data_IF_836606250057
#
_entry.id   IF_836606250057
#
_cell.length_a   1.000
_cell.length_b   1.000
_cell.length_c   1.000
_cell.angle_alpha   90.00
_cell.angle_beta   90.00
_cell.angle_gamma   90.00
#
_symmetry.space_group_name_H-M   'P 1'
#
loop_
_entity.id
_entity.type
_entity.pdbx_description
1 polymer ?
#
# COMPACT_ATOMS: atom_id res chain seq x y z
N UNK A 1 4.27 -8.21 29.03
CA UNK A 1 3.51 -7.96 27.45
C UNK A 1 4.58 -7.97 26.68
N UNK A 2 4.32 -9.53 25.83
CA UNK A 2 5.37 -9.88 24.61
C UNK A 2 5.19 -8.78 23.84
N UNK A 3 5.89 -8.37 23.48
CA UNK A 3 5.57 -7.62 21.77
C UNK A 3 5.54 -8.47 20.78
N UNK A 4 4.42 -8.48 20.11
CA UNK A 4 3.87 -8.69 19.01
C UNK A 4 4.79 -8.52 18.22
N UNK A 5 5.17 -9.69 17.73
CA UNK A 5 6.17 -9.77 16.20
C UNK A 5 5.92 -9.33 15.28
N UNK A 6 6.32 -8.30 14.72
CA UNK A 6 5.93 -7.39 13.33
C UNK A 6 6.47 -8.77 12.43
N UNK A 7 5.04 -9.25 11.35
CA UNK A 7 5.37 -10.50 10.19
C UNK A 7 6.81 -10.15 9.61
N UNK A 8 7.78 -11.46 9.69
CA UNK A 8 8.91 -11.21 8.74
C UNK A 8 8.45 -11.39 7.34
N UNK A 9 9.28 -10.93 6.34
CA UNK A 9 8.72 -10.94 5.00
C UNK A 9 8.83 -12.10 4.49
N UNK A 10 8.31 -12.53 3.23
CA UNK A 10 8.27 -14.02 3.14
C UNK A 10 9.39 -13.76 1.81
N UNK A 11 10.30 -15.19 1.74
CA UNK A 11 11.50 -14.96 0.89
C UNK A 11 11.56 -14.75 -0.46
N UNK A 12 11.37 -13.26 -0.70
CA UNK A 12 12.13 -12.72 -2.57
C UNK A 12 13.46 -12.90 -2.78
N UNK A 13 13.87 -13.51 -3.73
CA UNK A 13 14.70 -13.47 -4.44
C UNK A 13 15.68 -12.49 -4.48
N UNK A 14 16.74 -12.62 -4.44
CA UNK A 14 17.90 -10.90 -3.98
C UNK A 14 17.74 -10.59 -5.83
N UNK A 15 16.72 -9.69 -6.17
CA UNK A 15 17.22 -9.15 -7.35
C UNK A 15 18.04 -7.68 -6.98
N UNK A 16 18.61 -7.36 -7.92
CA UNK A 16 19.74 -6.02 -7.63
C UNK A 16 19.21 -5.09 -6.42
N UNK A 17 19.35 -4.91 -5.76
CA UNK A 17 18.90 -3.39 -4.68
C UNK A 17 18.96 -2.49 -5.42
N UNK A 18 17.84 -2.25 -5.33
CA UNK A 18 17.40 -0.86 -6.16
C UNK A 18 18.19 0.14 -5.33
N UNK A 19 18.95 0.91 -5.56
CA UNK A 19 19.34 2.58 -5.46
C UNK A 19 18.58 3.57 -5.03
N UNK A 20 18.96 4.11 -3.70
CA UNK A 20 17.92 4.79 -3.07
C UNK A 20 17.01 6.04 -4.59
N UNK A 21 17.82 5.91 -5.20
CA UNK A 21 16.88 6.85 -6.63
C UNK A 21 16.41 5.86 -7.46
N UNK A 22 15.98 4.43 -7.35
CA UNK A 22 15.13 3.78 -8.36
C UNK A 22 13.64 4.15 -7.92
N UNK A 23 13.25 4.40 -6.82
CA UNK A 23 11.67 4.76 -6.07
C UNK A 23 11.63 5.66 -6.59
N UNK A 24 12.19 6.68 -6.61
CA UNK A 24 11.93 8.45 -6.85
C UNK A 24 12.21 8.61 -8.62
N UNK A 25 12.40 7.64 -9.12
CA UNK A 25 12.22 7.39 -10.54
C UNK A 25 11.07 6.53 -10.82
N UNK A 26 10.55 5.92 -10.00
CA UNK A 26 9.35 4.99 -10.46
C UNK A 26 8.33 6.07 -9.87
N UNK A 27 8.04 6.69 -8.89
CA UNK A 27 7.05 8.02 -8.62
C UNK A 27 6.96 8.67 -9.62
N UNK A 28 8.08 9.34 -9.65
CA UNK A 28 7.93 10.01 -11.14
C UNK A 28 6.90 9.76 -12.02
N UNK A 29 7.32 8.82 -12.46
CA UNK A 29 6.34 7.91 -13.55
C UNK A 29 4.81 7.55 -13.53
N UNK A 30 5.21 6.56 -11.79
CA UNK A 30 3.77 6.54 -11.85
C UNK A 30 2.91 7.59 -11.05
N UNK A 31 3.62 8.62 -10.99
CA UNK A 31 3.09 9.91 -10.11
C UNK A 31 3.28 11.13 -10.81
N UNK A 32 3.14 11.53 -11.95
CA UNK A 32 3.13 13.00 -12.68
C UNK A 32 2.69 14.01 -12.37
N UNK A 33 1.71 14.05 -11.35
CA UNK A 33 0.97 15.02 -10.39
C UNK A 33 1.56 14.92 -9.49
N UNK A 34 2.33 14.47 -8.50
CA UNK A 34 2.58 14.44 -7.38
C UNK A 34 2.99 15.92 -6.83
N UNK A 35 2.86 16.36 -5.92
CA UNK A 35 3.42 17.96 -6.12
C UNK A 35 4.59 17.86 -4.98
N UNK A 36 4.91 16.78 -4.20
CA UNK A 36 5.98 16.80 -3.53
C UNK A 36 7.22 16.73 -3.97
N UNK A 37 8.65 17.19 -3.16
CA UNK A 37 9.83 17.50 -4.04
C UNK A 37 10.32 15.78 -3.56
N UNK A 38 10.65 15.04 -4.63
CA UNK A 38 11.20 14.01 -4.44
C UNK A 38 12.06 13.80 -4.21
N UNK A 39 13.62 14.90 -4.51
CA UNK A 39 14.90 14.86 -4.23
C UNK A 39 14.90 14.92 -2.59
N UNK A 40 13.86 15.91 -1.67
CA UNK A 40 14.20 15.97 -0.60
C UNK A 40 13.15 15.18 0.64
N UNK A 41 12.10 14.16 -0.51
CA UNK A 41 11.67 13.93 0.38
C UNK A 41 12.13 11.89 0.90
N UNK A 42 11.18 11.73 1.98
CA UNK A 42 11.51 10.48 2.39
C UNK A 42 10.18 9.74 1.80
N UNK A 43 10.40 8.05 1.64
CA UNK A 43 9.65 7.24 1.41
C UNK A 43 8.36 7.21 2.14
N UNK A 44 8.34 7.79 3.10
CA UNK A 44 7.06 8.05 4.15
C UNK A 44 6.52 9.10 4.09
N UNK A 45 7.10 9.87 3.66
CA UNK A 45 6.70 11.64 3.23
C UNK A 45 5.87 11.47 2.06
N UNK A 46 6.13 10.26 0.93
CA UNK A 46 5.68 10.47 -0.24
C UNK A 46 4.22 9.29 0.43
N UNK A 47 4.83 8.48 1.05
CA UNK A 47 3.25 7.57 1.49
C UNK A 47 1.76 8.11 2.04
N UNK A 48 2.21 9.47 3.17
CA UNK A 48 1.54 10.01 3.63
C UNK A 48 0.57 11.41 2.85
N UNK A 49 1.59 11.86 1.17
CA UNK A 49 0.96 12.16 0.32
C UNK A 49 0.05 11.41 -0.08
N UNK A 50 0.38 10.71 -0.38
CA UNK A 50 -0.44 9.92 -1.56
C UNK A 50 -1.23 8.88 -0.70
N UNK A 51 -1.97 9.20 0.39
CA UNK A 51 -2.99 8.83 0.81
C UNK A 51 -4.21 9.76 0.90
N UNK A 52 -3.70 10.72 1.07
CA UNK A 52 -4.70 12.32 0.74
C UNK A 52 -5.11 12.03 -1.04
N UNK A 53 -4.34 11.91 -1.85
CA UNK A 53 -4.14 12.02 -3.01
C UNK A 53 -5.11 10.58 -3.20
N UNK A 54 -4.99 8.94 -2.59
CA UNK A 54 -5.86 7.90 -2.99
C UNK A 54 -7.32 8.02 -2.49
N UNK A 55 -7.45 8.90 -1.78
CA UNK A 55 -8.94 9.25 -0.89
C UNK A 55 -9.79 10.26 -1.86
N UNK A 56 -8.83 11.41 -2.77
CA UNK A 56 -9.85 11.93 -3.46
C UNK A 56 -9.78 11.21 -4.85
N UNK A 57 -8.81 10.54 -5.30
CA UNK A 57 -8.92 9.56 -6.59
C UNK A 57 -10.05 8.66 -6.45
N UNK A 58 -10.00 7.84 -5.27
CA UNK A 58 -11.76 7.06 -4.96
C UNK A 58 -12.85 7.96 -5.07
N UNK A 59 -12.60 9.33 -4.19
CA UNK A 59 -14.17 9.88 -4.51
C UNK A 59 -14.46 10.44 -6.06
N UNK A 60 -13.58 10.80 -7.01
CA UNK A 60 -13.35 11.73 -8.11
C UNK A 60 -13.66 10.02 -8.72
N UNK A 61 -13.24 8.82 -8.63
CA UNK A 61 -13.48 7.28 -9.88
C UNK A 61 -12.49 7.62 -10.41
N UNK A 62 -11.27 8.08 -10.44
CA UNK A 62 -9.95 8.52 -11.01
C UNK A 62 -9.17 7.27 -11.29
N UNK A 63 -9.95 6.18 -12.07
CA UNK A 63 -9.25 5.11 -11.88
C UNK A 63 -7.96 4.78 -12.32
N UNK A 64 -7.35 5.96 -13.00
CA UNK A 64 -6.28 6.08 -13.77
C UNK A 64 -5.17 5.82 -12.81
N UNK A 65 -5.58 7.06 -11.85
CA UNK A 65 -5.01 7.55 -10.89
C UNK A 65 -4.56 6.44 -9.62
N UNK A 66 -5.90 5.86 -9.25
CA UNK A 66 -5.79 4.70 -8.33
C UNK A 66 -5.30 3.49 -8.89
N UNK A 67 -5.03 2.99 -10.35
CA UNK A 67 -3.99 1.87 -10.65
C UNK A 67 -2.86 2.57 -10.73
N UNK A 68 -1.83 4.03 -10.28
CA UNK A 68 -0.82 4.15 -10.19
C UNK A 68 -0.57 3.99 -9.18
N UNK A 69 -1.00 4.79 -8.24
CA UNK A 69 -0.81 4.85 -6.63
C UNK A 69 -1.17 3.37 -5.95
N UNK A 70 -1.78 2.80 -6.37
CA UNK A 70 -1.80 0.96 -5.82
C UNK A 70 -0.82 0.37 -6.44
N UNK A 71 -0.16 0.67 -7.94
CA UNK A 71 1.10 -0.22 -8.54
C UNK A 71 2.31 0.24 -8.00
N UNK A 72 2.33 1.69 -7.46
CA UNK A 72 3.39 1.93 -6.83
C UNK A 72 3.56 1.06 -5.57
N UNK A 73 2.73 1.60 -4.59
CA UNK A 73 2.69 0.86 -3.59
C UNK A 73 3.04 -0.56 -3.42
N UNK A 74 2.54 -1.25 -4.08
CA UNK A 74 2.66 -2.89 -4.28
C UNK A 74 4.16 -2.90 -5.01
N UNK A 75 4.69 -2.34 -6.26
CA UNK A 75 5.84 -2.14 -6.45
C UNK A 75 6.70 -1.96 -5.18
N UNK A 76 6.79 -0.78 -4.78
CA UNK A 76 7.28 -0.41 -3.24
C UNK A 76 7.77 -2.03 -2.37
N UNK A 77 6.25 -2.68 -2.33
CA UNK A 77 5.80 -3.08 -1.28
C UNK A 77 6.73 -4.41 -1.52
N UNK A 78 6.90 -5.00 -2.60
CA UNK A 78 7.84 -5.95 -3.31
C UNK A 78 9.20 -6.01 -2.99
N UNK A 79 9.64 -5.04 -3.16
CA UNK A 79 11.32 -4.44 -2.89
C UNK A 79 11.52 -4.56 -1.69
N UNK A 80 12.58 -5.19 -0.93
CA UNK A 80 13.64 -5.01 0.32
C UNK A 80 13.93 -4.72 1.45
N UNK A 81 13.87 -3.48 0.46
CA UNK A 81 14.47 -2.08 1.07
C UNK A 81 13.24 -1.21 1.63
N UNK A 82 12.03 -1.24 0.78
CA UNK A 82 10.73 -0.51 0.60
C UNK A 82 9.73 -1.23 1.44
N UNK A 83 9.61 -2.19 1.58
CA UNK A 83 8.39 -3.21 1.84
C UNK A 83 7.42 -2.26 3.16
N UNK A 84 8.37 -2.21 4.10
CA UNK A 84 8.04 -1.87 5.46
C UNK A 84 7.50 -0.48 5.62
N UNK A 85 8.26 0.32 4.72
CA UNK A 85 7.32 1.67 4.31
C UNK A 85 6.09 1.41 3.74
N UNK A 86 6.08 0.83 2.83
CA UNK A 86 4.98 0.83 2.07
C UNK A 86 4.02 -0.25 2.93
N UNK A 87 4.23 -1.01 3.63
CA UNK A 87 3.41 -1.59 4.52
C UNK A 87 2.88 -0.86 6.04
N UNK A 88 3.89 -0.31 6.65
CA UNK A 88 3.21 0.49 7.72
C UNK A 88 2.63 2.05 7.48
N UNK A 89 3.14 2.73 6.20
CA UNK A 89 2.89 4.06 5.62
C UNK A 89 1.42 4.02 4.79
N UNK A 90 1.16 2.73 3.88
CA UNK A 90 0.08 2.71 2.87
C UNK A 90 -1.10 2.18 3.73
N UNK A 91 -0.30 0.23 3.72
CA UNK A 91 -0.95 -0.15 3.97
C UNK A 91 -2.15 -0.91 4.85
N UNK A 92 -0.76 -0.65 6.15
CA UNK A 92 -2.05 -0.44 7.23
C UNK A 92 -3.26 0.66 7.44
N UNK A 93 -3.10 1.62 6.44
CA UNK A 93 -4.16 2.82 6.75
C UNK A 93 -5.07 2.51 4.98
N UNK A 94 -5.12 1.66 4.63
CA UNK A 94 -6.22 1.14 3.74
C UNK A 94 -7.29 1.03 4.59
N UNK A 95 -7.63 1.05 5.61
CA UNK A 95 -8.68 0.44 6.37
C UNK A 95 -9.51 1.88 7.34
N UNK A 96 -8.88 2.82 7.24
CA UNK A 96 -8.78 3.73 8.30
C UNK A 96 -10.15 4.99 7.69
N UNK A 97 -10.61 4.63 6.58
CA UNK A 97 -11.45 5.52 5.68
C UNK A 97 -12.66 4.48 5.18
N UNK A 98 -13.90 4.31 5.18
CA UNK A 98 -14.84 3.66 4.99
C UNK A 98 -15.27 3.39 3.10
N UNK A 99 -14.52 4.48 2.45
CA UNK A 99 -14.80 4.28 1.20
C UNK A 99 -13.64 3.62 0.38
N UNK A 100 -12.28 4.23 0.48
CA UNK A 100 -11.28 3.50 0.73
C UNK A 100 -11.16 1.77 1.05
N UNK A 101 -11.49 1.72 2.07
CA UNK A 101 -11.63 0.16 2.69
C UNK A 101 -12.46 -0.94 2.11
N UNK A 102 -13.83 0.13 1.33
CA UNK A 102 -14.95 -1.00 0.57
C UNK A 102 -13.96 -1.18 -0.84
N UNK A 103 -12.99 -0.62 -1.43
CA UNK A 103 -13.12 -0.45 -2.54
C UNK A 103 -11.66 -0.80 -3.07
N UNK A 104 -10.55 -0.71 -2.07
CA UNK A 104 -9.48 -1.48 -2.25
C UNK A 104 -9.41 -2.78 -2.70
N UNK A 105 -10.27 -3.81 -2.43
CA UNK A 105 -9.77 -4.82 -2.92
C UNK A 105 -10.23 -4.82 -4.40
N UNK A 106 -10.47 -4.02 -4.98
CA UNK A 106 -10.40 -3.98 -6.33
C UNK A 106 -9.15 -3.66 -7.19
N UNK A 107 -8.51 -3.41 -6.59
CA UNK A 107 -6.73 -2.40 -6.88
C UNK A 107 -5.39 -3.44 -6.06
N UNK A 108 -5.66 -4.21 -5.02
CA UNK A 108 -5.06 -5.26 -3.89
C UNK A 108 -5.08 -6.69 -4.71
N UNK A 109 -3.93 -7.11 -4.94
CA UNK A 109 -4.13 -8.71 -5.19
C UNK A 109 -4.43 -9.46 -3.99
N UNK A 110 -4.93 -10.68 -4.55
CA UNK A 110 -4.88 -11.60 -3.18
C UNK A 110 -3.76 -11.78 -2.56
N UNK A 111 -2.29 -12.03 -3.24
CA UNK A 111 -1.40 -12.27 -3.14
C UNK A 111 -0.59 -11.19 -2.14
N UNK A 112 -1.22 -9.77 -2.15
CA UNK A 112 -0.62 -8.43 -1.47
C UNK A 112 -1.51 -9.00 -0.06
N UNK A 113 -2.91 -9.04 -0.26
CA UNK A 113 -3.59 -9.21 0.64
C UNK A 113 -3.33 -10.07 1.83
N UNK A 114 -3.23 -11.39 1.65
CA UNK A 114 -2.90 -12.55 2.48
C UNK A 114 -1.31 -12.03 3.65
N UNK A 115 -0.79 -10.63 2.67
CA UNK A 115 0.87 -10.45 3.42
C UNK A 115 0.23 -9.68 4.09
N UNK A 116 -0.68 -8.27 3.87
CA UNK A 116 -0.82 -7.62 4.98
C UNK A 116 -2.18 -7.27 5.63
N UNK A 117 -3.03 -8.63 5.68
CA UNK A 117 -4.45 -8.91 6.59
C UNK A 117 -4.07 -8.61 8.21
N UNK A 118 -2.61 -9.27 8.69
CA UNK A 118 -2.36 -9.32 10.00
C UNK A 118 -2.29 -7.52 10.50
N UNK A 119 -1.87 -7.15 9.61
CA UNK A 119 -1.72 -5.45 10.07
C UNK A 119 -2.68 -4.66 10.19
N UNK A 120 -3.80 -4.90 9.05
CA UNK A 120 -5.17 -4.76 8.91
C UNK A 120 -6.07 -4.81 10.18
N UNK A 121 -5.62 -5.86 10.40
CA UNK A 121 -6.58 -6.67 12.00
C UNK A 121 -5.89 -6.03 13.21
N UNK A 122 -4.67 -5.02 13.14
CA UNK A 122 -4.57 -4.33 14.51
C UNK A 122 -5.62 -3.04 14.41
N UNK A 123 -5.88 -2.49 13.25
CA UNK A 123 -6.81 -0.69 12.93
C UNK A 123 -8.21 -1.45 13.09
N UNK A 124 -8.14 -2.99 12.42
CA UNK A 124 -10.23 -2.82 11.91
C UNK A 124 -10.63 -3.91 13.24
N UNK A 125 -11.90 -3.05 13.51
CA UNK A 125 -13.15 -4.69 14.37
C UNK A 125 -12.98 -5.72 13.37
N UNK A 126 -13.03 -7.23 13.82
CA UNK A 126 -12.85 -8.16 13.22
C UNK A 126 -14.44 -8.56 12.10
N UNK A 127 -15.73 -7.28 12.46
CA UNK A 127 -16.70 -6.88 11.64
C UNK A 127 -16.15 -6.60 9.95
N UNK A 128 -15.23 -5.63 10.30
CA UNK A 128 -14.53 -5.15 9.07
C UNK A 128 -14.13 -6.22 8.53
N UNK A 129 -12.69 -6.37 9.25
CA UNK A 129 -12.24 -7.49 8.48
C UNK A 129 -12.95 -8.74 8.03
N UNK A 130 -13.79 -9.45 8.17
CA UNK A 130 -14.65 -10.22 7.94
C UNK A 130 -15.79 -10.02 6.80
N UNK A 131 -15.70 -8.71 6.64
CA UNK A 131 -16.01 -8.24 5.34
C UNK A 131 -15.23 -7.83 3.89
N UNK A 132 -13.93 -7.80 4.45
CA UNK A 132 -12.56 -8.06 3.70
C UNK A 132 -12.77 -9.42 2.98
N UNK A 133 -12.69 -10.03 4.42
CA UNK A 133 -12.14 -11.34 4.08
C UNK A 133 -13.22 -12.10 2.77
N UNK A 134 -14.40 -11.84 3.15
CA UNK A 134 -15.81 -12.71 1.79
C UNK A 134 -15.52 -12.16 1.00
N UNK A 135 -14.81 -10.72 0.77
CA UNK A 135 -14.65 -10.04 -0.82
C UNK A 135 -13.06 -11.21 -1.49
N UNK A 136 -12.46 -11.29 -0.55
CA UNK A 136 -11.19 -12.09 -1.51
C UNK A 136 -11.05 -13.51 -1.19
N UNK A 137 -12.55 -14.28 -0.67
CA UNK A 137 -12.87 -15.26 -0.65
C UNK A 137 -13.41 -15.77 -1.86
N UNK A 138 -14.69 -14.79 -2.43
CA UNK A 138 -15.40 -15.05 -3.84
C UNK A 138 -14.86 -14.77 -4.82
N UNK A 139 -13.28 -14.19 -5.11
CA UNK A 139 -12.62 -13.49 -5.60
C UNK A 139 -11.43 -14.89 -6.46
N UNK A 140 -11.56 -16.04 -5.77
CA UNK A 140 -11.31 -17.46 -6.68
C UNK A 140 -11.16 -17.62 -7.99
#
# INVERSE_FOLDING_TARGET
MPGDAIPSRPAIQPTNHPDMNTWRNKAKESLPGLRVNLQRASLYQVFFDLRNALYMAHQAKDERLLTNIYGFAEWCYRHSDMWNAAGVAFYEHLGDDDLVRREFPRYVSHSIYREIEPRLAVSLSAAQLYEIQKVYSCMR
#
